data_IF_126300220256
#
_entry.id   IF_126300220256
#
_cell.length_a   1.000
_cell.length_b   1.000
_cell.length_c   1.000
_cell.angle_alpha   90.00
_cell.angle_beta   90.00
_cell.angle_gamma   90.00
#
_symmetry.space_group_name_H-M   'P 1'
#
loop_
_entity.id
_entity.type
_entity.pdbx_description
1 polymer ?
#
# COMPACT_ATOMS: atom_id res chain seq x y z
N UNK A 1 25.72 8.79 -19.62
CA UNK A 1 25.60 7.85 -18.76
C UNK A 1 24.27 7.44 -18.62
N UNK A 2 24.19 6.36 -18.47
CA UNK A 2 23.18 5.47 -18.51
C UNK A 2 22.29 5.44 -17.43
N UNK A 3 21.27 6.17 -17.19
CA UNK A 3 19.75 6.05 -16.36
C UNK A 3 19.38 4.67 -16.55
N UNK A 4 18.60 3.61 -15.69
CA UNK A 4 17.57 2.67 -15.75
C UNK A 4 16.20 3.53 -16.33
N UNK A 5 15.99 2.89 -17.48
CA UNK A 5 14.60 3.11 -18.26
C UNK A 5 13.37 2.63 -17.19
N UNK A 6 12.16 3.04 -17.01
CA UNK A 6 11.21 2.18 -16.55
C UNK A 6 10.88 1.09 -17.12
N UNK A 7 10.86 0.84 -18.46
CA UNK A 7 11.18 -0.14 -18.86
C UNK A 7 12.04 -1.57 -18.43
N UNK A 8 13.39 -1.21 -17.97
CA UNK A 8 14.51 -1.89 -17.57
C UNK A 8 13.83 -2.12 -16.18
N UNK A 9 13.61 -1.60 -15.27
CA UNK A 9 13.28 -1.39 -13.86
C UNK A 9 11.72 -2.60 -13.72
N UNK A 10 10.66 -2.25 -14.98
CA UNK A 10 9.39 -3.13 -14.59
C UNK A 10 9.88 -4.55 -14.79
N UNK A 11 10.73 -4.97 -15.93
CA UNK A 11 11.17 -6.14 -16.10
C UNK A 11 12.23 -6.79 -14.86
N UNK A 12 13.20 -5.72 -14.19
CA UNK A 12 13.52 -6.51 -13.28
C UNK A 12 12.52 -6.75 -12.04
N UNK A 13 11.43 -5.86 -11.53
CA UNK A 13 10.56 -6.20 -10.84
C UNK A 13 9.75 -7.41 -10.97
N UNK A 14 9.62 -7.44 -12.19
CA UNK A 14 8.23 -8.71 -12.59
C UNK A 14 9.60 -9.77 -12.39
N UNK A 15 11.01 -9.73 -12.31
CA UNK A 15 11.60 -11.12 -11.75
C UNK A 15 11.78 -11.39 -10.52
N UNK A 16 11.19 -10.61 -9.53
CA UNK A 16 11.08 -10.43 -8.40
C UNK A 16 9.47 -11.04 -8.30
N UNK A 17 8.61 -11.47 -9.03
CA UNK A 17 7.21 -11.86 -8.86
C UNK A 17 6.02 -10.35 -8.73
N UNK A 18 6.64 -9.19 -8.81
CA UNK A 18 6.39 -8.02 -8.42
C UNK A 18 5.22 -7.52 -9.66
N UNK A 19 3.69 -7.37 -9.42
CA UNK A 19 3.14 -7.37 -10.39
C UNK A 19 2.37 -5.72 -10.31
N UNK A 20 4.03 -5.44 -11.48
CA UNK A 20 3.85 -3.89 -12.09
C UNK A 20 3.46 -3.70 -13.74
N UNK A 21 3.09 -2.49 -13.98
CA UNK A 21 3.20 -2.67 -15.36
C UNK A 21 4.52 -1.16 -15.53
N UNK A 22 4.86 -0.70 -16.88
CA UNK A 22 5.35 0.11 -16.82
C UNK A 22 5.06 1.70 -16.61
N UNK A 23 3.54 1.85 -16.76
CA UNK A 23 3.21 3.25 -16.11
C UNK A 23 3.21 3.53 -14.64
N UNK A 24 3.02 2.86 -13.77
CA UNK A 24 2.84 2.37 -12.39
C UNK A 24 4.62 2.55 -11.87
N UNK A 25 5.54 2.18 -12.57
CA UNK A 25 7.19 2.26 -12.41
C UNK A 25 7.70 3.66 -12.77
N UNK A 26 6.95 4.04 -13.74
CA UNK A 26 7.46 5.36 -14.28
C UNK A 26 6.89 6.86 -13.78
N UNK A 27 5.62 6.21 -12.97
CA UNK A 27 5.25 7.58 -11.99
C UNK A 27 5.97 7.29 -10.64
N UNK A 28 6.26 6.21 -10.22
CA UNK A 28 6.97 5.67 -9.00
C UNK A 28 8.52 7.06 -8.94
N UNK A 29 9.01 6.46 -10.21
CA UNK A 29 10.29 7.15 -10.72
C UNK A 29 10.09 8.80 -10.69
N UNK A 30 9.14 9.18 -11.16
CA UNK A 30 8.53 10.81 -11.07
C UNK A 30 8.56 11.11 -10.03
N UNK A 31 7.98 10.23 -8.68
CA UNK A 31 7.29 10.87 -7.32
C UNK A 31 8.51 10.75 -6.41
N UNK A 32 9.76 9.53 -6.54
CA UNK A 32 10.60 9.67 -5.71
C UNK A 32 11.58 10.99 -6.04
N UNK A 33 12.34 11.31 -5.27
CA UNK A 33 13.62 12.24 -5.79
C UNK A 33 15.06 11.51 -5.72
N UNK A 34 14.98 10.32 -6.37
CA UNK A 34 15.88 9.68 -7.01
C UNK A 34 16.57 10.26 -7.78
N UNK A 35 17.29 11.88 -7.50
CA UNK A 35 17.90 12.37 -7.78
C UNK A 35 19.42 11.67 -8.85
N UNK A 36 19.86 10.52 -8.79
CA UNK A 36 20.51 9.79 -8.31
C UNK A 36 20.88 8.52 -9.09
N UNK A 37 19.89 8.30 -10.08
CA UNK A 37 19.48 6.78 -10.54
C UNK A 37 20.63 6.74 -11.93
N UNK A 38 22.01 6.70 -11.19
CA UNK A 38 23.31 6.31 -12.13
C UNK A 38 23.36 4.67 -11.76
N UNK A 39 23.06 4.03 -11.39
CA UNK A 39 23.21 3.05 -11.27
C UNK A 39 22.51 1.76 -12.25
N UNK A 40 22.51 0.48 -11.80
CA UNK A 40 21.50 -0.57 -12.48
C UNK A 40 20.38 -0.74 -11.87
N UNK A 41 19.47 -1.13 -12.14
CA UNK A 41 18.29 -2.01 -11.08
C UNK A 41 18.69 -2.59 -10.29
N UNK A 42 18.04 -2.41 -9.09
CA UNK A 42 18.80 -3.49 -7.72
C UNK A 42 17.42 -3.64 -7.02
N UNK A 43 17.78 -4.77 -6.31
CA UNK A 43 16.80 -5.23 -5.16
C UNK A 43 16.47 -4.07 -4.45
N UNK A 44 17.35 -3.32 -3.85
CA UNK A 44 16.74 -1.97 -3.27
C UNK A 44 15.79 -1.44 -3.84
N UNK A 45 15.50 -1.09 -5.18
CA UNK A 45 14.50 -0.32 -5.85
C UNK A 45 13.33 -1.02 -5.74
N UNK A 46 13.51 -2.72 -5.72
CA UNK A 46 12.11 -3.03 -6.00
C UNK A 46 11.57 -3.20 -4.12
N UNK A 47 12.40 -3.13 -2.95
CA UNK A 47 12.28 -2.96 -2.04
C UNK A 47 11.12 -1.15 -2.15
N UNK A 48 12.47 -0.25 -2.36
CA UNK A 48 11.72 1.31 -2.61
C UNK A 48 10.06 0.95 -3.35
N UNK A 49 10.08 0.50 -4.95
CA UNK A 49 8.98 0.38 -5.55
C UNK A 49 7.43 -0.02 -4.62
N UNK A 50 7.99 -0.94 -3.63
CA UNK A 50 6.95 -1.81 -3.64
C UNK A 50 6.76 -0.96 -1.96
N UNK A 51 7.04 -0.74 -0.74
CA UNK A 51 7.20 0.28 0.22
C UNK A 51 6.06 1.68 -0.28
N UNK A 52 6.58 2.27 -1.43
CA UNK A 52 5.85 3.09 -1.95
C UNK A 52 4.24 2.92 -2.50
N UNK A 53 4.53 1.80 -2.96
CA UNK A 53 3.12 1.83 -3.89
C UNK A 53 2.11 0.87 -2.87
N UNK A 54 2.49 0.36 -1.76
CA UNK A 54 1.87 -0.27 -0.40
C UNK A 54 1.35 1.32 -0.14
N UNK A 55 2.17 2.43 -0.07
CA UNK A 55 1.76 3.67 0.56
C UNK A 55 0.41 4.72 -0.23
N UNK A 56 0.74 3.97 -1.71
CA UNK A 56 -0.12 4.88 -2.31
C UNK A 56 -1.47 4.97 -2.58
N UNK A 57 -2.29 5.91 -1.83
CA UNK A 57 -3.47 6.50 -1.97
C UNK A 57 -3.72 6.12 0.02
N UNK A 58 -3.17 5.51 0.55
CA UNK A 58 -2.75 5.93 2.03
C UNK A 58 -2.91 7.37 2.79
N UNK A 59 -2.62 7.65 4.13
CA UNK A 59 -2.53 8.87 4.94
C UNK A 59 -1.23 8.53 4.98
N UNK A 60 -0.55 7.76 4.26
CA UNK A 60 0.86 7.19 4.31
C UNK A 60 2.09 7.68 2.79
N UNK A 61 1.36 8.40 2.41
CA UNK A 61 1.81 8.50 0.31
C UNK A 61 2.55 9.43 0.80
N UNK A 62 3.19 9.76 0.06
CA UNK A 62 4.77 10.80 0.47
C UNK A 62 4.37 11.69 -0.22
N UNK A 63 4.57 12.74 0.45
CA UNK A 63 4.49 14.03 -0.36
C UNK A 63 2.75 15.29 -0.04
N UNK A 64 2.05 14.20 0.78
CA UNK A 64 1.01 14.46 0.87
C UNK A 64 1.10 15.77 2.40
N UNK A 65 0.25 16.62 2.06
CA UNK A 65 -0.09 17.38 3.05
C UNK A 65 -1.17 16.71 4.56
N UNK A 66 -0.65 17.65 5.55
CA UNK A 66 -1.25 17.36 7.28
C UNK A 66 -2.77 16.94 7.19
N UNK A 67 -3.72 18.17 6.50
CA UNK A 67 -4.97 18.10 6.10
C UNK A 67 -5.12 17.29 5.48
N UNK A 68 -4.66 16.59 4.06
CA UNK A 68 -4.88 15.31 3.28
C UNK A 68 -4.62 14.17 4.06
N UNK A 69 -3.56 14.00 5.16
CA UNK A 69 -3.60 12.62 6.02
C UNK A 69 -4.44 13.17 6.94
N UNK A 70 -4.47 13.80 7.45
CA UNK A 70 -6.04 13.45 8.22
C UNK A 70 -7.39 12.82 7.59
N UNK A 71 -7.73 13.71 7.04
CA UNK A 71 -8.99 13.25 6.32
C UNK A 71 -8.99 11.69 5.43
N UNK A 72 -7.70 11.11 5.41
CA UNK A 72 -7.45 9.92 4.86
C UNK A 72 -7.57 9.20 5.96
N UNK A 73 -6.90 9.42 7.08
CA UNK A 73 -7.40 8.78 8.74
C UNK A 73 -8.58 8.56 8.76
N UNK A 74 -9.12 9.37 9.03
CA UNK A 74 -10.30 10.03 9.63
C UNK A 74 -11.98 9.00 8.55
N UNK A 75 -11.10 8.53 7.56
CA UNK A 75 -12.45 7.80 6.34
C UNK A 75 -11.86 6.40 7.08
N UNK A 76 -10.27 6.45 7.20
CA UNK A 76 -10.08 4.62 7.71
C UNK A 76 -10.15 4.25 8.72
N UNK A 77 -11.10 4.90 9.40
CA UNK A 77 -11.19 5.02 11.01
C UNK A 77 -12.60 4.35 11.05
N UNK A 78 -13.15 5.24 10.07
CA UNK A 78 -15.10 4.76 9.82
C UNK A 78 -15.38 3.71 9.15
N UNK A 79 -14.17 3.42 8.24
CA UNK A 79 -14.24 1.91 7.50
C UNK A 79 -13.60 0.59 8.38
N UNK A 80 -13.10 0.98 9.62
CA UNK A 80 -12.52 -0.07 10.30
C UNK A 80 -13.34 -0.08 11.40
N UNK A 81 -14.05 0.57 12.27
CA UNK A 81 -15.13 0.73 13.00
C UNK A 81 -16.24 0.44 12.29
N UNK A 82 -16.72 0.19 11.22
CA UNK A 82 -18.12 -0.33 10.51
C UNK A 82 -17.87 -1.91 10.29
N UNK A 83 -16.37 -2.29 10.51
CA UNK A 83 -15.17 -3.74 9.87
C UNK A 83 -15.74 -4.52 11.24
N UNK A 84 -15.65 -3.90 12.15
CA UNK A 84 -15.92 -4.08 13.68
C UNK A 84 -17.04 -4.35 14.30
N UNK A 85 -17.64 -3.57 13.81
CA UNK A 85 -19.40 -3.92 14.26
C UNK A 85 -19.92 -4.98 13.35
N UNK A 86 -19.40 -4.91 11.97
CA UNK A 86 -20.03 -6.19 11.23
C UNK A 86 -18.76 -7.55 12.25
N UNK A 87 -18.00 -7.95 12.41
CA UNK A 87 -17.59 -8.61 12.95
C UNK A 87 -17.99 -9.24 14.18
N UNK A 88 -17.90 -8.31 15.34
CA UNK A 88 -18.97 -8.31 16.46
C UNK A 88 -20.19 -9.20 16.08
N UNK A 89 -21.23 -8.75 15.30
CA UNK A 89 -22.39 -8.61 15.26
C UNK A 89 -22.49 -10.94 13.85
N UNK A 90 -21.39 -10.98 13.75
CA UNK A 90 -21.00 -12.31 13.02
C UNK A 90 -20.42 -13.07 14.38
N UNK A 91 -19.92 -12.21 15.20
CA UNK A 91 -19.53 -13.01 16.08
C UNK A 91 -20.17 -13.66 17.53
N UNK A 92 -21.51 -12.75 17.71
CA UNK A 92 -22.48 -12.64 17.99
C UNK A 92 -23.60 -13.57 17.86
N UNK A 93 -23.92 -13.91 16.18
CA UNK A 93 -24.56 -14.68 15.76
C UNK A 93 -24.19 -16.19 16.08
N UNK A 94 -22.70 -16.35 15.81
CA UNK A 94 -21.88 -17.69 16.29
C UNK A 94 -22.27 -18.36 17.41
N UNK A 95 -21.72 -17.22 18.25
CA UNK A 95 -22.10 -17.43 19.89
C UNK A 95 -23.33 -18.24 20.31
N UNK A 96 -24.19 -17.37 19.34
CA UNK A 96 -25.84 -17.91 19.67
C UNK A 96 -25.83 -19.38 19.01
N UNK A 97 -25.38 -19.42 18.00
CA UNK A 97 -25.18 -21.31 17.27
C UNK A 97 -24.82 -22.02 17.97
N UNK A 98 -23.67 -21.48 18.48
CA UNK A 98 -22.86 -22.68 19.74
C UNK A 98 -23.40 -22.67 21.07
N UNK A 99 -24.52 -21.65 21.24
CA UNK A 99 -25.67 -21.60 23.04
C UNK A 99 -24.55 -21.46 23.52
N UNK A 100 -23.57 -20.53 23.14
CA UNK A 100 -22.41 -19.47 24.40
C UNK A 100 -23.48 -18.02 24.12
N UNK A 101 -23.99 -18.10 25.63
CA UNK A 101 -25.02 -17.23 26.18
C UNK A 101 -23.83 -15.73 26.15
N UNK A 102 -24.73 -15.16 25.34
CA UNK A 102 -23.71 -13.77 25.92
C UNK A 102 -23.75 -12.80 27.08
N UNK A 103 -25.01 -13.01 27.76
CA UNK A 103 -24.52 -13.24 29.40
C UNK A 103 -24.64 -13.45 30.39
N UNK A 104 -23.50 -14.96 29.91
CA UNK A 104 -22.96 -15.94 30.77
C UNK A 104 -21.47 -15.12 31.82
#
# INVERSE_FOLDING_TARGET
>A
MSSFTAKEATKYFRSYEVKCDEALVQEWLNNTNTRQINALVTEKHVWEFTDWWRRKGTAYEEGIDDKTKIERLLIEIQRLEKENDTIRKEKTLLELDLGISPFD
#
